data_IF_516751048124
#
_entry.id   IF_516751048124
#
_cell.length_a   1.000
_cell.length_b   1.000
_cell.length_c   1.000
_cell.angle_alpha   90.00
_cell.angle_beta   90.00
_cell.angle_gamma   90.00
#
_symmetry.space_group_name_H-M   'P 1'
#
loop_
_entity.id
_entity.type
_entity.pdbx_description
1 polymer ?
#
# COMPACT_ATOMS: atom_id res chain seq x y z
N UNK A 1 30.17 24.06 -23.56
CA UNK A 1 28.81 23.55 -22.78
C UNK A 1 28.47 23.22 -21.61
N UNK A 2 27.97 23.59 -20.93
CA UNK A 2 27.72 22.95 -19.43
C UNK A 2 27.79 21.16 -19.18
N UNK A 3 28.79 21.04 -18.42
CA UNK A 3 28.65 19.61 -18.35
C UNK A 3 27.30 18.90 -17.47
N UNK A 4 26.92 18.44 -17.74
CA UNK A 4 25.54 17.39 -17.14
C UNK A 4 26.02 16.82 -15.77
N UNK A 5 24.98 16.87 -14.82
CA UNK A 5 25.36 16.64 -13.24
C UNK A 5 24.24 15.52 -13.14
N UNK A 6 24.56 14.69 -11.96
CA UNK A 6 24.14 14.28 -11.34
C UNK A 6 22.17 15.29 -10.87
N UNK A 7 22.89 15.96 -10.30
CA UNK A 7 21.71 17.47 -9.62
C UNK A 7 20.84 17.68 -11.08
N UNK A 8 21.02 18.12 -11.71
CA UNK A 8 20.56 18.20 -13.52
C UNK A 8 19.58 17.12 -13.61
N UNK A 9 19.80 15.99 -13.29
CA UNK A 9 19.03 14.75 -13.47
C UNK A 9 18.25 14.85 -12.12
N UNK A 10 18.42 14.86 -11.34
CA UNK A 10 17.70 15.02 -10.14
C UNK A 10 16.82 16.14 -10.20
N UNK A 11 16.72 17.39 -10.54
CA UNK A 11 15.91 18.09 -10.97
C UNK A 11 15.23 17.51 -11.78
N UNK A 12 15.37 17.71 -12.97
CA UNK A 12 14.81 16.86 -14.67
C UNK A 12 13.93 16.68 -14.43
N UNK A 13 14.33 14.93 -13.74
CA UNK A 13 13.25 13.83 -13.53
C UNK A 13 12.89 14.37 -11.88
N UNK A 14 12.42 15.62 -11.60
CA UNK A 14 11.75 15.76 -9.81
C UNK A 14 12.15 14.32 -8.90
N UNK A 15 13.16 13.71 -9.20
CA UNK A 15 12.81 12.57 -8.22
C UNK A 15 13.14 12.87 -6.96
N UNK A 16 13.23 14.54 -6.15
CA UNK A 16 13.15 14.23 -4.35
C UNK A 16 11.36 14.44 -4.42
N UNK A 17 10.50 15.15 -5.37
CA UNK A 17 8.97 14.98 -5.48
C UNK A 17 8.23 13.52 -5.46
N UNK A 18 8.14 12.77 -6.46
CA UNK A 18 7.76 11.88 -6.87
C UNK A 18 8.00 10.43 -5.69
N UNK A 19 9.86 10.82 -5.66
CA UNK A 19 10.32 10.02 -5.27
C UNK A 19 10.11 9.55 -3.54
N UNK A 20 9.78 10.87 -2.96
CA UNK A 20 9.53 10.79 -1.58
C UNK A 20 10.69 10.19 -0.93
N UNK A 21 11.97 10.22 -0.96
CA UNK A 21 13.49 10.09 -0.33
C UNK A 21 12.80 8.53 0.03
N UNK A 22 12.31 7.98 -0.52
CA UNK A 22 12.49 5.89 -1.21
C UNK A 22 13.23 6.34 -2.53
N UNK A 23 13.44 6.93 -3.68
CA UNK A 23 14.35 7.03 -4.49
C UNK A 23 15.38 8.19 -4.35
N UNK A 24 16.80 7.83 -4.89
CA UNK A 24 17.63 8.49 -5.40
C UNK A 24 18.55 8.14 -6.65
N UNK A 25 19.57 8.84 -6.71
CA UNK A 25 20.70 8.98 -8.27
C UNK A 25 21.71 8.60 -7.62
N UNK A 26 22.28 7.51 -7.50
CA UNK A 26 23.63 7.34 -6.98
C UNK A 26 24.92 8.23 -8.00
N UNK A 27 26.58 7.29 -7.49
CA UNK A 27 27.43 8.36 -7.89
C UNK A 27 27.61 7.94 -9.04
N UNK A 28 27.52 6.85 -9.54
CA UNK A 28 27.42 6.21 -10.99
C UNK A 28 26.15 6.29 -11.97
N UNK A 29 25.19 7.67 -11.28
CA UNK A 29 23.97 7.90 -12.41
C UNK A 29 23.08 6.86 -12.60
N UNK A 30 22.74 5.83 -11.65
CA UNK A 30 22.02 5.06 -11.42
C UNK A 30 20.78 5.13 -10.50
N UNK A 31 19.67 4.77 -10.82
CA UNK A 31 18.62 4.76 -9.76
C UNK A 31 18.63 3.90 -8.78
N UNK A 32 18.76 4.35 -7.77
CA UNK A 32 18.52 3.56 -6.45
C UNK A 32 17.04 3.51 -5.66
N UNK A 33 16.70 2.75 -4.92
CA UNK A 33 15.53 2.59 -3.69
C UNK A 33 16.09 2.30 -2.33
N UNK A 34 15.62 2.94 -1.27
CA UNK A 34 15.80 3.01 0.04
C UNK A 34 14.27 2.75 0.31
N UNK A 35 13.94 1.09 0.56
CA UNK A 35 12.46 0.41 0.38
C UNK A 35 12.32 1.03 2.35
N UNK A 36 12.87 0.66 3.10
CA UNK A 36 13.07 0.76 4.46
C UNK A 36 13.25 1.95 5.14
N UNK A 37 13.78 2.96 4.31
CA UNK A 37 14.57 4.22 4.64
C UNK A 37 15.40 4.09 5.56
N UNK A 38 16.31 3.26 5.87
CA UNK A 38 17.88 2.75 6.56
C UNK A 38 18.66 3.18 5.75
N UNK A 39 19.93 2.61 6.22
CA UNK A 39 21.22 2.20 5.37
C UNK A 39 20.78 1.18 4.24
N UNK A 40 19.68 0.24 3.86
CA UNK A 40 19.92 -0.27 2.72
C UNK A 40 18.84 0.28 1.37
N UNK A 41 20.30 -0.27 0.55
CA UNK A 41 20.05 0.72 -0.62
C UNK A 41 19.88 -0.38 -1.62
N UNK A 42 19.34 -0.48 -2.68
CA UNK A 42 19.10 -1.26 -3.96
C UNK A 42 19.20 -0.89 -4.87
N UNK A 43 20.45 -0.98 -5.58
CA UNK A 43 20.54 -0.48 -6.94
C UNK A 43 19.54 -0.57 -7.88
N UNK A 44 18.86 -0.08 -8.92
CA UNK A 44 18.10 -0.33 -10.10
C UNK A 44 18.60 -1.56 -11.19
N UNK A 45 19.67 -0.77 -11.59
CA UNK A 45 20.61 -1.15 -12.76
C UNK A 45 21.11 -2.53 -12.23
N UNK A 46 21.97 -3.06 -11.18
CA UNK A 46 21.90 -4.12 -10.77
C UNK A 46 21.02 -5.42 -10.68
N UNK A 47 19.47 -4.73 -10.39
CA UNK A 47 18.55 -5.78 -10.54
C UNK A 47 18.03 -6.10 -11.63
N UNK A 48 18.04 -4.87 -12.69
CA UNK A 48 18.03 -5.54 -14.08
C UNK A 48 19.23 -6.20 -14.34
N UNK A 49 20.30 -5.92 -14.39
CA UNK A 49 21.18 -6.84 -14.69
C UNK A 49 21.08 -8.61 -14.37
N UNK A 50 20.58 -8.62 -12.67
CA UNK A 50 20.46 -9.96 -12.47
C UNK A 50 18.76 -10.23 -13.02
N UNK A 51 18.19 -9.71 -13.14
CA UNK A 51 17.16 -10.07 -14.11
C UNK A 51 17.46 -10.55 -15.58
N UNK A 52 18.38 -10.05 -16.21
CA UNK A 52 18.66 -10.41 -17.78
C UNK A 52 19.51 -11.74 -17.21
N UNK A 53 20.37 -12.04 -16.45
CA UNK A 53 21.14 -13.36 -16.23
C UNK A 53 19.99 -14.53 -16.37
N UNK A 54 18.55 -14.09 -15.39
CA UNK A 54 17.48 -14.90 -15.88
C UNK A 54 16.74 -14.75 -16.78
N UNK A 55 17.61 -14.92 -17.92
CA UNK A 55 16.30 -14.41 -18.76
C UNK A 55 15.07 -13.57 -18.96
N UNK A 56 14.79 -12.57 -18.02
CA UNK A 56 14.05 -11.71 -17.60
C UNK A 56 14.20 -10.90 -18.25
N UNK A 57 13.70 -10.12 -19.41
CA UNK A 57 13.60 -8.89 -20.35
C UNK A 57 12.66 -7.66 -20.13
N UNK A 58 12.86 -6.23 -20.28
CA UNK A 58 11.78 -5.56 -20.00
C UNK A 58 11.06 -5.72 -21.32
N UNK A 59 9.26 -4.93 -21.10
CA UNK A 59 9.23 -4.27 -19.05
C UNK A 59 8.83 -5.36 -17.93
N UNK A 60 9.58 -4.89 -17.42
CA UNK A 60 9.11 -5.23 -15.71
C UNK A 60 8.72 -4.25 -14.51
N UNK A 61 7.93 -4.78 -13.91
CA UNK A 61 7.23 -3.98 -13.06
C UNK A 61 7.88 -4.55 -11.62
N UNK A 62 8.70 -3.48 -11.09
CA UNK A 62 9.05 -3.64 -9.61
C UNK A 62 8.64 -3.25 -8.42
N UNK A 63 8.09 -4.06 -7.47
CA UNK A 63 7.75 -3.80 -6.30
C UNK A 63 8.51 -3.88 -5.17
N UNK A 64 8.24 -2.68 -3.97
CA UNK A 64 8.73 -2.77 -2.70
C UNK A 64 7.85 -2.73 -1.83
N UNK A 65 7.43 -3.81 -1.15
CA UNK A 65 6.23 -3.97 -0.04
C UNK A 65 6.97 -3.23 1.15
N UNK A 66 7.88 -3.00 1.58
CA UNK A 66 8.63 -2.46 2.72
C UNK A 66 7.86 -0.89 2.49
N UNK A 67 7.89 0.11 0.77
CA UNK A 67 7.21 1.27 1.20
C UNK A 67 6.04 0.95 1.64
N UNK A 68 5.25 0.03 1.08
CA UNK A 68 3.97 0.24 2.02
C UNK A 68 3.79 -0.05 3.59
N UNK A 69 4.37 -0.74 3.86
CA UNK A 69 5.00 -0.93 5.34
C UNK A 69 4.87 0.49 5.73
N UNK A 70 5.90 1.23 5.75
CA UNK A 70 6.28 2.45 6.07
C UNK A 70 5.27 3.39 5.71
N UNK A 71 4.48 3.54 4.67
CA UNK A 71 3.29 4.94 4.61
C UNK A 71 2.31 3.70 5.68
N UNK A 72 2.11 2.59 5.54
CA UNK A 72 1.10 2.36 6.62
C UNK A 72 1.45 2.61 8.13
N UNK A 73 2.66 2.68 8.50
CA UNK A 73 3.25 2.87 9.88
C UNK A 73 3.00 4.11 9.82
N UNK A 74 3.50 5.20 8.93
CA UNK A 74 3.86 6.56 9.08
C UNK A 74 2.34 6.96 9.23
N UNK A 75 1.54 6.78 8.51
CA UNK A 75 -0.05 6.74 8.49
C UNK A 75 -0.85 7.02 9.78
N UNK A 76 -0.59 6.08 10.54
CA UNK A 76 -1.08 5.44 11.92
C UNK A 76 -0.43 6.23 12.74
N UNK A 77 1.13 6.71 12.78
CA UNK A 77 1.56 7.31 13.82
C UNK A 77 1.15 8.20 13.55
N UNK A 78 0.62 9.02 12.79
CA UNK A 78 0.69 10.76 12.63
C UNK A 78 -1.36 10.74 12.96
N UNK A 79 -1.83 9.71 13.16
CA UNK A 79 -3.08 9.77 13.45
C UNK A 79 -2.92 9.84 15.13
N UNK A 80 -2.22 8.59 15.64
CA UNK A 80 -1.85 7.89 17.10
C UNK A 80 -1.53 9.26 17.62
N UNK A 81 -0.36 10.03 16.82
CA UNK A 81 -0.14 11.49 17.89
C UNK A 81 -1.14 12.31 18.11
N UNK A 82 -1.97 12.60 17.08
CA UNK A 82 -3.11 13.73 16.99
C UNK A 82 -4.06 13.12 18.19
N UNK A 83 -4.43 11.73 18.50
CA UNK A 83 -5.17 10.89 19.05
C UNK A 83 -4.50 11.72 20.68
N UNK A 84 -3.07 11.57 21.28
CA UNK A 84 -2.51 11.91 22.53
C UNK A 84 -2.36 13.22 22.49
N UNK A 85 -2.24 14.26 21.75
CA UNK A 85 -2.33 15.49 21.71
C UNK A 85 -3.51 16.17 22.06
N UNK A 86 -4.94 15.66 21.40
CA UNK A 86 -5.80 16.45 21.85
C UNK A 86 -6.85 15.13 22.93
N UNK A 87 -6.18 14.29 23.24
CA UNK A 87 -7.28 13.63 24.45
C UNK A 87 -8.14 12.75 23.77
N UNK A 88 -8.23 12.37 22.45
CA UNK A 88 -8.99 11.92 21.63
C UNK A 88 -8.99 9.98 22.04
N UNK A 89 -9.92 9.62 22.56
CA UNK A 89 -10.15 8.35 23.21
C UNK A 89 -10.47 7.37 22.40
N UNK A 90 -11.42 7.54 21.10
CA UNK A 90 -11.48 6.43 20.14
C UNK A 90 -10.30 5.76 19.54
N UNK A 91 -10.84 4.92 19.29
CA UNK A 91 -9.76 4.32 18.35
C UNK A 91 -9.83 4.45 16.55
N UNK A 92 -8.73 4.67 16.41
CA UNK A 92 -8.62 4.77 15.06
C UNK A 92 -8.31 3.79 14.14
N UNK A 93 -9.15 3.94 12.96
CA UNK A 93 -9.05 2.55 11.83
C UNK A 93 -8.82 2.65 10.72
N UNK A 94 -7.84 2.65 9.77
CA UNK A 94 -7.41 2.66 8.62
C UNK A 94 -7.97 2.32 7.36
N UNK A 95 -8.72 2.17 6.01
CA UNK A 95 -9.57 1.71 5.36
C UNK A 95 -8.87 1.60 4.45
N UNK A 96 -8.29 0.69 3.71
CA UNK A 96 -7.58 0.64 2.12
C UNK A 96 -9.11 -0.12 1.63
N UNK A 97 -9.06 1.24 0.14
CA UNK A 97 -10.31 0.88 -0.99
C UNK A 97 -9.74 -0.34 -1.53
N UNK A 98 -10.11 -1.36 -2.08
CA UNK A 98 -9.40 -2.46 -2.74
C UNK A 98 -9.38 -2.05 -4.21
N UNK A 99 -10.42 -0.94 -4.41
CA UNK A 99 -10.50 0.05 -6.32
C UNK A 99 -9.17 0.50 -6.42
N UNK A 100 -8.27 0.87 -5.85
CA UNK A 100 -7.45 1.77 -5.76
C UNK A 100 -6.19 0.74 -6.73
N UNK A 101 -6.00 -0.81 -6.17
CA UNK A 101 -5.04 -1.49 -6.21
C UNK A 101 -5.84 -3.17 -6.04
N UNK A 102 -6.39 -3.64 -7.06
CA UNK A 102 -6.73 -4.92 -6.58
C UNK A 102 -6.01 -6.44 -6.63
N UNK A 103 -4.54 -5.91 -6.64
CA UNK A 103 -3.55 -7.42 -7.33
C UNK A 103 -3.66 -7.97 -5.75
N UNK A 104 -3.96 -8.79 -5.80
CA UNK A 104 -3.78 -9.98 -4.77
C UNK A 104 -2.65 -9.46 -3.43
N UNK A 105 -1.44 -9.59 -4.30
CA UNK A 105 -0.05 -9.71 -4.16
C UNK A 105 -0.14 -8.48 -2.82
N UNK A 106 -0.39 -7.51 -3.72
CA UNK A 106 -1.23 -6.03 -2.95
C UNK A 106 -1.65 -5.66 -1.74
N UNK A 107 -2.94 -6.36 -1.80
CA UNK A 107 -3.89 -6.36 -0.81
C UNK A 107 -3.42 -7.03 0.11
N UNK A 108 -3.11 -8.55 0.11
CA UNK A 108 -2.57 -9.56 1.30
C UNK A 108 -1.53 -8.81 2.01
N UNK A 109 -0.14 -8.20 1.46
CA UNK A 109 0.89 -7.41 1.77
C UNK A 109 0.15 -6.22 2.79
N UNK A 110 -0.50 -4.95 2.76
CA UNK A 110 -1.64 -4.47 2.70
C UNK A 110 -2.63 -4.74 4.51
N UNK A 111 -2.89 -5.94 4.13
CA UNK A 111 -3.59 -6.35 5.56
C UNK A 111 -2.71 -6.84 6.69
N UNK A 112 -1.46 -7.87 6.06
CA UNK A 112 -0.83 -8.54 7.01
C UNK A 112 -0.22 -7.83 7.69
N UNK A 113 0.72 -6.71 7.17
CA UNK A 113 1.25 -5.52 7.92
C UNK A 113 0.24 -4.53 8.97
N UNK A 114 -0.95 -4.15 8.06
CA UNK A 114 -2.03 -3.19 8.70
C UNK A 114 -2.54 -3.58 9.54
N UNK A 115 -2.60 -4.90 10.08
CA UNK A 115 -3.55 -5.18 10.82
C UNK A 115 -2.99 -5.14 12.53
N UNK A 116 -1.42 -4.85 12.60
CA UNK A 116 -1.10 -4.26 14.10
C UNK A 116 -1.89 -2.74 13.87
N UNK A 117 -2.23 -2.19 13.16
CA UNK A 117 -2.91 -1.02 12.96
C UNK A 117 -4.50 -0.82 12.73
N UNK A 118 -4.84 -1.40 13.54
CA UNK A 118 -6.60 -1.66 13.15
C UNK A 118 -6.52 -1.46 11.64
N UNK A 119 -5.82 -1.87 10.40
CA UNK A 119 -6.14 -0.99 9.24
C UNK A 119 -7.26 -2.57 8.33
N UNK A 120 -8.41 -1.70 7.89
CA UNK A 120 -9.55 -2.65 7.66
C UNK A 120 -9.62 -2.66 6.03
N UNK A 121 -11.28 -3.21 5.37
CA UNK A 121 -10.74 -2.93 3.65
C UNK A 121 -12.47 -2.53 3.72
N UNK A 122 -11.98 -1.78 2.04
CA UNK A 122 -13.09 -1.06 1.49
C UNK A 122 -13.62 -1.92 0.24
N UNK A 123 -14.91 -2.56 -0.02
CA UNK A 123 -15.33 -3.06 -0.95
C UNK A 123 -16.28 -1.92 -1.62
N UNK A 124 -16.08 -1.95 -2.83
CA UNK A 124 -17.20 -0.68 -3.66
C UNK A 124 -18.47 -1.68 -4.27
N UNK A 125 -18.24 -2.57 -4.29
CA UNK A 125 -18.85 -3.54 -5.55
C UNK A 125 -19.15 -4.86 -4.62
N UNK A 126 -19.90 -5.95 -5.49
CA UNK A 126 -20.20 -7.33 -5.08
C UNK A 126 -19.19 -8.12 -5.02
N UNK A 127 -18.14 -8.18 -6.36
CA UNK A 127 -16.90 -8.60 -6.60
C UNK A 127 -16.24 -8.64 -5.91
N UNK A 128 -15.61 -7.30 -5.47
CA UNK A 128 -14.60 -6.28 -4.81
C UNK A 128 -15.21 -7.09 -2.91
N UNK A 129 -16.15 -7.21 -2.77
CA UNK A 129 -16.89 -7.50 -1.29
C UNK A 129 -16.39 -9.16 -1.34
N UNK A 130 -16.36 -9.87 -2.72
CA UNK A 130 -15.67 -11.56 -2.69
C UNK A 130 -14.76 -11.75 -2.50
N UNK A 131 -13.77 -10.80 -3.03
CA UNK A 131 -12.49 -10.43 -2.85
C UNK A 131 -12.10 -10.55 -1.48
N UNK A 132 -12.84 -8.99 -0.39
CA UNK A 132 -12.22 -8.47 0.51
C UNK A 132 -12.47 -10.48 1.68
N UNK A 133 -13.60 -10.76 1.60
CA UNK A 133 -13.60 -11.44 2.50
C UNK A 133 -13.26 -12.88 2.21
N UNK A 134 -12.45 -13.44 1.27
CA UNK A 134 -11.82 -14.11 0.82
C UNK A 134 -10.58 -14.11 1.85
N UNK A 135 -9.52 -12.40 1.15
CA UNK A 135 -8.42 -12.06 1.81
C UNK A 135 -8.35 -12.01 3.34
N UNK A 136 -9.53 -11.56 3.54
CA UNK A 136 -9.60 -11.59 4.98
C UNK A 136 -9.76 -13.22 6.08
N UNK A 137 -9.58 -13.80 5.62
CA UNK A 137 -10.04 -15.11 6.21
C UNK A 137 -9.72 -15.38 7.72
N UNK A 138 -9.29 -14.65 8.51
CA UNK A 138 -8.62 -14.69 9.65
C UNK A 138 -8.90 -13.55 10.44
N UNK A 139 -9.76 -12.85 10.16
CA UNK A 139 -9.67 -11.17 11.24
C UNK A 139 -11.05 -10.73 11.12
N UNK A 140 -11.36 -10.23 12.50
CA UNK A 140 -12.30 -9.28 13.04
C UNK A 140 -11.89 -7.90 12.22
N UNK A 141 -11.07 -7.90 11.54
CA UNK A 141 -10.74 -6.46 9.98
C UNK A 141 -11.89 -6.10 9.56
N UNK A 142 -11.61 -4.78 10.18
CA UNK A 142 -13.12 -4.18 9.40
C UNK A 142 -13.25 -4.25 8.12
N UNK A 143 -14.50 -4.22 7.65
CA UNK A 143 -14.73 -4.37 6.09
C UNK A 143 -15.78 -3.10 5.77
N UNK A 144 -15.70 -2.05 4.91
CA UNK A 144 -16.54 -0.93 4.50
C UNK A 144 -17.74 -1.41 3.60
N UNK A 145 -18.89 -1.75 3.62
CA UNK A 145 -19.05 -2.27 2.32
C UNK A 145 -19.70 -0.65 1.99
N UNK A 146 -19.31 -0.04 0.52
CA UNK A 146 -19.15 1.21 -0.03
C UNK A 146 -20.08 1.36 -1.56
N UNK A 147 -20.22 2.35 -2.12
CA UNK A 147 -20.81 2.09 -3.48
C UNK A 147 -22.16 1.62 -3.48
N UNK A 148 -22.29 0.95 -5.01
CA UNK A 148 -24.12 0.70 -5.52
C UNK A 148 -24.34 -0.39 -4.41
N UNK A 149 -25.37 -0.45 -3.76
CA UNK A 149 -25.93 -1.38 -2.81
C UNK A 149 -27.01 -2.40 -3.38
N UNK A 150 -26.87 -3.03 -4.23
CA UNK A 150 -28.32 -3.90 -4.86
C UNK A 150 -28.72 -5.02 -3.63
N UNK A 151 -29.84 -5.35 -3.72
CA UNK A 151 -30.15 -6.88 -2.62
C UNK A 151 -29.32 -7.53 -2.30
N UNK A 152 -28.41 -8.38 -3.46
CA UNK A 152 -27.58 -9.32 -3.69
C UNK A 152 -26.41 -8.69 -2.73
N UNK A 153 -25.84 -7.65 -2.84
CA UNK A 153 -24.90 -7.27 -2.14
C UNK A 153 -24.79 -6.93 -0.81
N UNK A 154 -26.35 -6.79 -0.57
CA UNK A 154 -26.62 -6.44 0.99
C UNK A 154 -26.87 -7.34 1.96
N UNK A 155 -27.45 -8.70 0.75
CA UNK A 155 -27.26 -10.72 1.59
C UNK A 155 -26.05 -10.61 1.32
N UNK A 156 -24.86 -10.49 1.31
CA UNK A 156 -23.28 -10.85 0.65
C UNK A 156 -23.17 -10.31 1.99
N UNK A 157 -23.39 -8.83 2.38
CA UNK A 157 -22.39 -8.20 3.24
C UNK A 157 -23.38 -8.88 4.81
N UNK A 158 -24.48 -9.44 4.67
CA UNK A 158 -25.46 -9.58 5.89
C UNK A 158 -24.77 -11.31 6.07
N UNK A 159 -24.61 -12.10 4.91
CA UNK A 159 -24.10 -13.25 4.94
C UNK A 159 -22.84 -12.90 5.97
N UNK A 160 -21.21 -12.35 5.20
CA UNK A 160 -20.30 -12.16 5.98
C UNK A 160 -20.39 -11.69 7.48
N UNK A 161 -21.27 -11.25 7.61
CA UNK A 161 -21.51 -10.74 9.13
C UNK A 161 -21.66 -12.20 9.95
N UNK A 162 -22.74 -12.78 9.36
CA UNK A 162 -22.89 -14.40 9.86
C UNK A 162 -21.94 -15.40 10.46
N UNK A 163 -20.60 -14.86 9.33
CA UNK A 163 -19.47 -15.82 9.04
C UNK A 163 -18.58 -15.15 10.54
N UNK A 164 -18.82 -13.96 10.96
CA UNK A 164 -18.19 -13.58 11.68
C UNK A 164 -17.64 -12.42 11.35
N UNK A 165 -17.33 -11.50 10.62
CA UNK A 165 -16.89 -10.75 9.71
C UNK A 165 -17.59 -9.34 10.40
N UNK A 166 -16.41 -8.28 10.76
CA UNK A 166 -17.07 -6.81 11.06
C UNK A 166 -17.75 -6.15 9.94
N UNK A 167 -18.92 -6.38 9.40
CA UNK A 167 -18.93 -5.15 8.50
C UNK A 167 -19.97 -4.17 8.46
N UNK A 168 -19.27 -3.15 8.06
CA UNK A 168 -20.34 -1.53 8.05
C UNK A 168 -20.87 -1.42 6.97
N UNK A 169 -21.91 -1.10 6.25
CA UNK A 169 -22.60 -0.62 5.05
C UNK A 169 -23.06 1.01 5.16
N UNK A 170 -22.60 1.67 4.25
CA UNK A 170 -22.15 2.96 3.87
C UNK A 170 -23.83 3.09 3.75
N UNK A 171 -24.73 4.21 4.17
CA UNK A 171 -25.83 4.61 3.32
C UNK A 171 -26.06 5.60 2.98
#
# INVERSE_FOLDING_TARGET
>A
MKKWTIEDSQELYNISGWGTSYFGINESGDVYVTPCKDNTQVDLRDVMDELALRDVTPPVLLRFPDILDNRIEKTSSCFEKARKEYDFKAENFIIYPIKVNQMQPVVEEIISHGRKFNLGLEAGSKPELHAVIAVQCQSDSLIICNGYKDQSYIELALLAQKMGKRIFIVV
#
